data_IF_202865449852
#
_entry.id   IF_202865449852
#
_cell.length_a   1.000
_cell.length_b   1.000
_cell.length_c   1.000
_cell.angle_alpha   90.00
_cell.angle_beta   90.00
_cell.angle_gamma   90.00
#
_symmetry.space_group_name_H-M   'P 1'
#
loop_
_entity.id
_entity.type
_entity.pdbx_description
1 polymer ?
#
# COMPACT_ATOMS: atom_id res chain seq x y z
N UNK A 1 0.99 22.25 -3.47
CA UNK A 1 1.38 22.25 -1.77
C UNK A 1 2.33 21.04 -1.86
N UNK A 2 3.39 21.32 -0.63
CA UNK A 2 4.76 20.33 -1.13
C UNK A 2 4.05 19.06 0.03
N UNK A 3 4.79 18.14 -0.22
CA UNK A 3 4.34 16.66 0.58
C UNK A 3 4.84 16.82 2.04
N UNK A 4 5.52 17.73 2.28
CA UNK A 4 5.86 18.20 3.79
C UNK A 4 5.07 18.88 4.37
N UNK A 5 3.96 19.84 4.42
CA UNK A 5 3.22 20.66 4.48
C UNK A 5 1.28 19.68 4.34
N UNK A 6 1.89 18.65 4.38
CA UNK A 6 0.66 17.22 4.03
C UNK A 6 0.75 16.69 5.83
N UNK A 7 -0.34 16.92 6.84
CA UNK A 7 0.55 16.04 8.11
C UNK A 7 0.39 14.38 7.55
N UNK A 8 0.22 13.43 8.32
CA UNK A 8 0.53 12.26 8.03
C UNK A 8 -0.81 11.55 8.39
N UNK A 9 -1.48 10.68 7.77
CA UNK A 9 -2.35 10.06 7.62
C UNK A 9 -2.53 8.94 9.13
N UNK A 10 -3.16 8.45 9.56
CA UNK A 10 -3.62 7.11 10.17
C UNK A 10 -4.64 6.37 10.26
N UNK A 11 -4.90 5.41 10.51
CA UNK A 11 -6.31 4.64 10.34
C UNK A 11 -6.90 4.96 11.66
N UNK A 12 -8.32 5.43 11.25
CA UNK A 12 -9.21 6.25 12.20
C UNK A 12 -9.46 4.57 13.42
N UNK A 13 -9.92 4.74 14.25
CA UNK A 13 -10.40 4.21 15.42
C UNK A 13 -11.57 3.70 15.09
N UNK A 14 -11.50 2.10 15.30
CA UNK A 14 -12.64 0.94 14.71
C UNK A 14 -12.39 1.05 12.87
N UNK A 15 -11.47 1.34 12.37
CA UNK A 15 -11.44 1.32 10.42
C UNK A 15 -12.58 2.38 10.43
N UNK A 16 -12.51 2.28 8.82
CA UNK A 16 -12.98 3.37 7.97
C UNK A 16 -14.20 2.35 7.22
N UNK A 17 -15.27 3.14 7.49
CA UNK A 17 -15.91 2.61 6.60
C UNK A 17 -16.32 2.23 5.10
N UNK A 18 -15.79 3.38 4.45
CA UNK A 18 -16.03 4.05 3.18
C UNK A 18 -14.55 4.35 3.31
N UNK A 19 -13.58 4.40 1.83
CA UNK A 19 -12.65 4.75 1.31
C UNK A 19 -12.69 6.31 1.86
N UNK A 20 -11.77 6.76 2.51
CA UNK A 20 -11.70 8.32 2.74
C UNK A 20 -10.50 8.94 1.42
N UNK A 21 -11.02 10.37 1.66
CA UNK A 21 -10.65 11.09 0.58
C UNK A 21 -9.09 11.16 0.19
N UNK A 22 -8.42 11.46 -0.87
CA UNK A 22 -7.15 11.25 -0.84
C UNK A 22 -6.32 12.10 0.07
N UNK A 23 -5.33 11.81 0.56
CA UNK A 23 -4.54 12.58 1.55
C UNK A 23 -3.59 13.22 0.74
N UNK A 24 -2.72 12.78 -0.49
CA UNK A 24 -2.25 13.94 -1.32
C UNK A 24 -2.94 14.33 -2.48
N UNK A 25 -4.18 14.69 -2.30
CA UNK A 25 -4.89 15.59 -3.30
C UNK A 25 -4.28 16.80 -3.52
N UNK A 26 -3.71 17.27 -4.60
CA UNK A 26 -3.18 18.83 -4.92
C UNK A 26 -1.90 18.99 -4.63
N UNK A 27 -1.20 17.66 -3.67
CA UNK A 27 0.16 17.60 -3.92
C UNK A 27 1.13 17.94 -4.97
N UNK A 28 2.16 18.45 -5.29
CA UNK A 28 2.69 19.10 -6.45
C UNK A 28 4.03 18.78 -6.99
N UNK A 29 4.90 17.65 -5.39
CA UNK A 29 6.00 17.43 -5.57
C UNK A 29 6.00 16.33 -6.09
N UNK A 30 7.67 16.42 -7.36
CA UNK A 30 7.83 15.33 -7.75
C UNK A 30 7.92 13.76 -6.66
N UNK A 31 8.03 12.66 -7.72
CA UNK A 31 8.23 11.33 -7.30
C UNK A 31 9.68 11.51 -6.77
N UNK A 32 9.82 10.41 -6.39
CA UNK A 32 11.17 10.43 -5.67
C UNK A 32 11.93 9.11 -7.30
N UNK A 33 13.12 9.78 -7.53
CA UNK A 33 13.75 9.15 -8.91
C UNK A 33 13.31 7.69 -8.72
N UNK A 34 14.18 6.96 -7.42
CA UNK A 34 13.81 5.69 -7.16
C UNK A 34 12.18 4.71 -7.18
N UNK A 35 11.18 5.82 -7.12
CA UNK A 35 9.97 5.31 -6.87
C UNK A 35 9.41 4.56 -8.32
N UNK A 36 8.56 3.42 -7.74
CA UNK A 36 7.73 3.16 -8.72
C UNK A 36 6.25 3.92 -8.94
N UNK A 37 5.99 3.90 -10.30
CA UNK A 37 4.77 4.57 -10.32
C UNK A 37 3.74 3.90 -9.83
N UNK A 38 3.35 3.94 -8.79
CA UNK A 38 2.41 2.87 -7.82
C UNK A 38 0.84 3.67 -8.06
N UNK A 39 0.69 4.79 -7.90
CA UNK A 39 -0.31 5.92 -8.03
C UNK A 39 -1.73 6.00 -8.79
N UNK A 40 -2.50 5.87 -7.81
CA UNK A 40 -3.90 4.99 -8.40
C UNK A 40 -4.90 4.63 -7.77
N UNK A 41 -5.87 3.84 -8.31
CA UNK A 41 -6.81 2.56 -7.38
C UNK A 41 -6.41 1.42 -8.21
N UNK A 42 -6.56 -0.10 -7.73
CA UNK A 42 -5.90 -1.27 -8.09
C UNK A 42 -6.92 -2.16 -7.54
N UNK A 43 -7.30 -3.14 -8.24
CA UNK A 43 -8.14 -4.56 -7.89
C UNK A 43 -7.67 -5.83 -8.31
N UNK A 44 -7.49 -6.46 -7.61
CA UNK A 44 -6.97 -8.07 -8.09
C UNK A 44 -7.42 -8.59 -9.08
N UNK A 45 -7.07 -9.04 -10.00
CA UNK A 45 -7.25 -9.78 -11.02
C UNK A 45 -7.15 -11.33 -11.39
N UNK A 46 -5.73 -11.77 -10.39
CA UNK A 46 -5.15 -13.29 -10.01
C UNK A 46 -4.36 -12.79 -8.47
N UNK A 47 -4.38 -14.11 -7.69
CA UNK A 47 -3.95 -13.93 -6.56
C UNK A 47 -3.38 -16.15 -6.10
N UNK A 48 -2.16 -15.61 -6.02
CA UNK A 48 -1.94 -17.26 -5.80
C UNK A 48 -0.93 -16.99 -4.30
N UNK A 49 -1.58 -18.30 -3.79
CA UNK A 49 -1.03 -18.61 -2.09
C UNK A 49 0.11 -19.82 -2.75
N UNK A 50 1.31 -20.08 -1.89
CA UNK A 50 2.13 -21.28 -2.10
C UNK A 50 2.06 -21.69 -3.96
N UNK A 51 1.93 -20.55 -4.58
CA UNK A 51 1.77 -20.98 -6.12
C UNK A 51 0.79 -21.73 -6.67
N UNK A 52 -0.11 -21.71 -5.94
CA UNK A 52 -1.73 -22.11 -6.10
C UNK A 52 -2.55 -20.87 -6.20
N UNK A 53 -3.85 -20.85 -7.24
CA UNK A 53 -4.06 -19.84 -7.39
C UNK A 53 -5.17 -19.69 -5.87
N UNK A 54 -5.36 -18.55 -5.86
CA UNK A 54 -6.19 -18.49 -4.25
C UNK A 54 -7.76 -18.67 -4.58
N UNK A 55 -8.54 -19.02 -3.49
CA UNK A 55 -9.82 -19.28 -3.93
C UNK A 55 -10.61 -18.19 -3.89
N UNK A 56 -11.89 -18.28 -4.50
CA UNK A 56 -12.43 -16.93 -5.24
C UNK A 56 -12.71 -16.06 -4.14
N UNK A 57 -13.21 -16.44 -3.09
CA UNK A 57 -13.62 -15.70 -1.44
C UNK A 57 -12.56 -15.31 -0.81
N UNK A 58 -11.55 -15.61 -1.46
CA UNK A 58 -9.97 -15.38 -0.05
C UNK A 58 -9.88 -13.47 -0.28
N UNK A 59 -9.05 -13.40 0.99
CA UNK A 59 -8.96 -11.31 0.99
C UNK A 59 -8.06 -11.11 0.10
N UNK A 60 -7.15 -12.14 -0.52
CA UNK A 60 -6.62 -11.78 -1.63
C UNK A 60 -6.67 -11.66 -2.85
N UNK A 61 -8.18 -12.26 -3.08
CA UNK A 61 -8.53 -12.50 -4.52
C UNK A 61 -9.69 -11.13 -4.45
N UNK A 62 -10.18 -10.93 -3.31
CA UNK A 62 -10.93 -9.80 -3.09
C UNK A 62 -9.90 -8.31 -2.76
N UNK A 63 -8.91 -8.26 -3.01
CA UNK A 63 -7.97 -7.15 -2.60
C UNK A 63 -8.40 -5.83 -3.60
N UNK A 64 -8.40 -5.15 -2.75
CA UNK A 64 -8.44 -3.93 -3.19
C UNK A 64 -7.44 -2.68 -2.69
N UNK A 65 -7.06 -1.79 -3.33
CA UNK A 65 -6.23 -0.84 -2.50
C UNK A 65 -6.22 0.30 -3.61
N UNK A 66 -6.00 1.96 -3.20
CA UNK A 66 -5.54 3.19 -3.23
C UNK A 66 -4.07 3.26 -3.25
N UNK A 67 -3.30 3.40 -3.97
CA UNK A 67 -1.96 4.27 -3.60
C UNK A 67 -2.19 5.72 -3.91
N UNK A 68 -1.27 6.04 -3.28
CA UNK A 68 -0.95 7.62 -3.30
C UNK A 68 0.82 8.07 -3.00
N UNK A 69 1.01 8.83 -3.94
CA UNK A 69 2.78 9.06 -3.96
C UNK A 69 3.42 10.78 -4.52
N UNK A 70 3.98 11.29 -3.41
CA UNK A 70 4.64 12.34 -3.68
C UNK A 70 6.08 12.31 -2.76
N UNK A 71 7.29 12.95 -3.64
CA UNK A 71 8.60 12.37 -3.61
C UNK A 71 8.87 11.11 -3.00
N UNK A 72 9.09 11.11 -1.49
CA UNK A 72 9.54 9.85 -1.37
C UNK A 72 7.82 9.08 0.03
N UNK A 73 7.68 9.59 -0.45
CA UNK A 73 6.05 9.28 0.66
C UNK A 73 4.97 8.71 -0.26
N UNK A 74 4.34 7.61 0.52
CA UNK A 74 3.39 6.46 -0.48
C UNK A 74 2.11 6.51 1.15
N UNK A 75 0.93 6.54 0.39
CA UNK A 75 -0.16 6.64 1.43
C UNK A 75 -1.07 5.32 0.84
N UNK A 76 -1.36 3.68 1.48
CA UNK A 76 -2.13 3.39 0.87
C UNK A 76 -3.29 2.85 2.15
N UNK A 77 -4.38 3.24 0.92
CA UNK A 77 -5.63 2.55 1.97
C UNK A 77 -6.42 1.23 1.38
N UNK A 78 -6.51 0.53 1.92
CA UNK A 78 -7.16 -0.57 1.85
C UNK A 78 -7.81 -1.46 2.74
N UNK A 79 -8.81 -2.10 2.58
CA UNK A 79 -9.71 -3.14 3.83
C UNK A 79 -9.61 -2.49 5.17
N UNK A 80 -10.36 -1.27 4.92
CA UNK A 80 -9.96 -0.73 6.11
C UNK A 80 -9.46 0.47 6.99
N UNK A 81 -7.65 0.33 6.48
CA UNK A 81 -6.73 0.88 6.84
C UNK A 81 -5.79 1.84 6.38
N UNK A 82 -5.49 2.90 6.11
CA UNK A 82 -4.51 3.95 5.93
C UNK A 82 -3.04 4.14 6.58
N UNK A 83 -2.66 3.58 5.64
CA UNK A 83 -0.85 2.95 6.11
C UNK A 83 -0.42 4.48 5.60
N UNK A 84 0.50 5.62 5.59
CA UNK A 84 0.88 6.66 5.44
C UNK A 84 2.20 6.47 5.86
N UNK A 85 3.61 6.57 5.19
CA UNK A 85 4.89 6.23 5.33
C UNK A 85 5.33 6.85 4.34
N UNK A 86 6.75 7.48 4.92
CA UNK A 86 8.64 7.50 3.84
C UNK A 86 9.12 6.55 3.36
N UNK A 87 9.57 6.25 2.42
CA UNK A 87 10.10 5.10 1.40
C UNK A 87 12.22 5.54 1.98
N UNK A 88 12.31 6.53 3.29
CA UNK A 88 13.52 6.74 3.29
C UNK A 88 14.53 5.78 4.51
N UNK A 89 13.69 4.53 4.28
CA UNK A 89 14.67 3.45 5.36
C UNK A 89 14.44 4.17 6.85
N UNK A 90 13.57 4.47 7.22
CA UNK A 90 13.87 5.05 8.92
C UNK A 90 12.93 4.28 9.43
N UNK A 91 12.92 4.11 10.67
CA UNK A 91 11.35 3.60 11.57
C UNK A 91 10.39 4.99 12.10
N UNK A 92 11.60 6.08 12.87
CA UNK A 92 10.83 7.38 12.66
C UNK A 92 9.58 7.44 11.32
N UNK A 93 9.62 7.55 10.29
CA UNK A 93 8.57 7.98 9.04
C UNK A 93 8.26 6.95 8.07
N UNK A 94 8.28 5.62 9.11
CA UNK A 94 7.80 4.30 8.86
C UNK A 94 6.43 4.79 8.70
N UNK A 95 5.29 3.35 9.13
CA UNK A 95 4.20 2.71 8.92
C UNK A 95 4.10 2.65 10.89
N UNK A 96 3.33 3.98 11.43
CA UNK A 96 3.13 3.26 12.79
C UNK A 96 1.42 3.26 12.71
N UNK A 97 0.75 2.69 13.01
CA UNK A 97 -0.43 2.38 12.06
C UNK A 97 -1.05 0.38 13.02
N UNK A 98 -2.20 0.49 12.77
CA UNK A 98 -2.68 -0.75 12.92
C UNK A 98 -3.19 -1.66 11.92
N UNK A 99 -2.76 -2.93 12.26
CA UNK A 99 -3.02 -4.40 10.94
C UNK A 99 -4.05 -4.26 10.36
N UNK A 100 -4.33 -4.53 8.88
CA UNK A 100 -6.03 -4.72 8.62
C UNK A 100 -6.20 -6.08 8.93
N UNK A 101 -5.17 -7.09 9.50
CA UNK A 101 -5.82 -7.99 10.00
C UNK A 101 -5.59 -8.01 11.92
N UNK A 102 -6.96 -7.79 11.91
CA UNK A 102 -7.22 -7.95 13.50
C UNK A 102 -6.95 -6.73 14.51
N UNK A 103 -5.97 -5.76 14.30
CA UNK A 103 -5.91 -4.66 14.77
C UNK A 103 -4.53 -4.27 15.47
N UNK A 104 -3.59 -5.17 15.66
CA UNK A 104 -3.00 -4.91 15.99
C UNK A 104 -1.72 -4.02 15.86
N UNK A 105 -1.08 -3.54 16.42
CA UNK A 105 -0.49 -2.20 16.16
C UNK A 105 0.44 -2.94 15.47
N UNK A 106 1.33 -2.01 14.86
CA UNK A 106 2.45 -1.86 13.55
C UNK A 106 3.20 -1.17 13.31
N UNK A 107 4.85 -1.23 13.04
CA UNK A 107 5.85 -0.84 12.97
C UNK A 107 6.48 -1.52 11.78
N UNK A 108 6.63 -0.56 10.60
CA UNK A 108 6.69 -0.63 9.46
C UNK A 108 8.20 0.20 8.31
N UNK A 109 9.39 -0.22 8.69
CA UNK A 109 10.04 0.16 7.25
C UNK A 109 9.79 0.72 6.12
N UNK A 110 10.00 1.61 5.43
CA UNK A 110 9.78 1.85 3.75
C UNK A 110 10.90 1.90 3.32
N UNK A 111 11.24 1.44 1.91
CA UNK A 111 12.93 1.74 1.02
C UNK A 111 12.07 1.82 -0.25
N UNK A 112 12.86 2.33 -1.10
CA UNK A 112 12.37 2.01 -2.52
C UNK A 112 14.00 1.38 -3.07
N UNK A 113 14.02 0.17 -3.79
CA UNK A 113 14.48 -0.43 -4.12
C UNK A 113 14.27 -1.49 -5.42
N UNK A 114 15.40 -1.03 -6.55
CA UNK A 114 15.21 -1.35 -8.06
C UNK A 114 13.84 -1.15 -8.45
N UNK A 115 12.83 -0.43 -8.19
CA UNK A 115 11.88 0.16 -8.97
C UNK A 115 10.32 -0.72 -8.44
N UNK A 116 11.04 -1.22 -6.74
CA UNK A 116 10.02 -1.35 -5.58
C UNK A 116 9.72 -0.84 -4.48
N UNK A 117 8.60 -0.61 -3.93
CA UNK A 117 8.27 -0.27 -2.54
C UNK A 117 8.47 -1.59 -1.85
N UNK A 118 9.29 -1.37 -0.61
CA UNK A 118 9.57 -2.37 0.06
C UNK A 118 9.18 -1.43 1.53
N UNK A 119 8.31 -3.17 1.99
CA UNK A 119 8.39 -2.61 3.30
C UNK A 119 8.72 -4.19 4.29
N UNK A 120 9.31 -3.68 5.47
CA UNK A 120 9.97 -4.24 6.62
C UNK A 120 8.79 -4.06 7.69
N UNK A 121 8.44 -5.04 8.15
CA UNK A 121 7.76 -5.22 9.27
C UNK A 121 8.58 -5.24 10.53
N UNK A 122 8.78 -4.52 11.60
CA UNK A 122 10.42 -4.51 12.40
C UNK A 122 9.69 -6.11 13.60
N UNK A 123 8.65 -6.44 13.44
CA UNK A 123 8.74 -7.87 14.29
C UNK A 123 8.57 -9.17 13.90
N UNK A 124 8.80 -8.75 12.46
CA UNK A 124 8.24 -10.16 11.51
C UNK A 124 9.55 -10.32 10.47
N UNK A 125 9.87 -11.62 10.06
CA UNK A 125 11.15 -11.73 9.29
C UNK A 125 10.29 -11.96 7.85
N UNK A 126 9.68 -11.02 7.22
CA UNK A 126 8.74 -10.62 5.88
C UNK A 126 9.02 -9.95 5.48
N UNK A 127 9.16 -9.56 4.23
CA UNK A 127 8.90 -8.45 3.38
C UNK A 127 7.68 -8.36 2.20
N UNK A 128 6.95 -7.10 2.48
CA UNK A 128 5.52 -6.71 1.91
C UNK A 128 6.16 -5.68 0.15
N UNK A 129 6.53 -6.46 -0.71
CA UNK A 129 6.99 -5.65 -1.77
C UNK A 129 5.61 -5.47 -2.97
N UNK A 130 5.99 -3.83 -3.34
CA UNK A 130 4.99 -3.19 -4.92
C UNK A 130 5.96 -3.04 -5.89
N UNK A 131 5.24 -3.15 -7.10
CA UNK A 131 6.45 -3.33 -7.99
C UNK A 131 5.40 -2.85 -9.41
N UNK A 132 5.69 -2.58 -10.32
CA UNK A 132 4.99 -2.42 -11.86
C UNK A 132 5.22 -3.92 -12.87
N UNK A 133 4.44 -4.25 -13.73
CA UNK A 133 4.42 -5.46 -14.52
C UNK A 133 3.26 -4.49 -15.57
N UNK A 134 4.50 -4.31 -16.35
CA UNK A 134 3.33 -3.81 -17.64
C UNK A 134 2.51 -3.13 -16.78
N UNK A 135 1.01 -3.13 -17.44
CA UNK A 135 0.04 -2.28 -17.11
C UNK A 135 -0.46 -2.40 -15.36
N UNK A 136 0.00 -3.75 -14.90
CA UNK A 136 0.09 -4.18 -13.39
C UNK A 136 0.59 -3.94 -12.61
N UNK A 137 0.14 -3.90 -11.68
CA UNK A 137 0.76 -3.78 -10.51
C UNK A 137 0.90 -4.76 -9.37
N UNK A 138 1.91 -5.04 -9.23
CA UNK A 138 2.49 -6.80 -8.27
C UNK A 138 2.61 -6.36 -7.09
N UNK A 139 1.62 -6.82 -5.97
CA UNK A 139 1.71 -6.86 -4.86
C UNK A 139 2.30 -7.84 -4.01
N UNK A 140 3.53 -8.06 -3.30
CA UNK A 140 3.48 -9.97 -2.64
C UNK A 140 3.95 -9.84 -1.41
N UNK A 141 3.21 -10.76 -0.43
CA UNK A 141 3.51 -10.74 0.85
C UNK A 141 4.63 -12.08 1.40
N UNK A 142 5.81 -11.74 1.99
CA UNK A 142 6.74 -13.10 1.70
C UNK A 142 7.01 -13.48 0.61
N UNK A 143 7.45 -14.94 0.26
CA UNK A 143 7.93 -15.83 -0.49
C UNK A 143 6.12 -16.79 -1.51
N UNK A 144 5.23 -16.29 -0.01
CA UNK A 144 3.90 -17.08 -0.47
C UNK A 144 2.93 -16.50 -1.10
N UNK A 145 2.69 -15.49 -0.79
CA UNK A 145 1.28 -14.75 -1.78
C UNK A 145 1.59 -13.92 -2.80
N UNK A 146 1.44 -13.77 -4.15
CA UNK A 146 1.00 -12.88 -4.85
C UNK A 146 0.51 -12.47 -5.55
N UNK A 147 -0.20 -11.00 -5.53
CA UNK A 147 -1.37 -10.51 -6.23
C UNK A 147 -1.35 -9.50 -7.65
N UNK A 148 -1.75 -9.73 -8.57
CA UNK A 148 -1.66 -9.20 -9.46
C UNK A 148 -3.01 -8.22 -10.03
N UNK A 149 -2.76 -7.43 -10.38
CA UNK A 149 -3.65 -5.78 -10.06
C UNK A 149 -4.06 -4.44 -10.94
N UNK A 150 -4.73 -5.01 -11.79
CA UNK A 150 -5.41 -4.29 -12.92
C UNK A 150 -5.63 -2.67 -12.11
N UNK A 151 -5.17 -1.65 -13.22
CA UNK A 151 -5.70 -0.38 -12.57
C UNK A 151 -7.71 -0.14 -12.95
N UNK A 152 -7.94 0.45 -11.95
CA UNK A 152 -9.36 0.66 -12.54
C UNK A 152 -9.51 2.41 -11.75
N UNK A 153 -10.46 3.07 -12.36
CA UNK A 153 -11.13 3.86 -11.77
C UNK A 153 -12.06 4.09 -10.77
N UNK A 154 -11.79 5.28 -9.30
CA UNK A 154 -12.01 5.18 -8.35
C UNK A 154 -12.70 5.02 -7.69
N UNK A 155 -12.93 4.23 -6.27
CA UNK A 155 -13.30 3.63 -5.28
C UNK A 155 -15.44 3.92 -5.58
N UNK A 156 -15.91 3.51 -6.09
CA UNK A 156 -17.14 3.35 -6.01
C UNK A 156 -17.27 1.74 -5.19
N UNK A 157 -17.75 2.60 -4.28
CA UNK A 157 -17.87 0.87 -2.91
C UNK A 157 -17.15 0.08 -2.67
N UNK A 158 -15.83 0.39 -1.97
CA UNK A 158 -14.68 0.01 -1.97
C UNK A 158 -14.94 -0.21 -0.32
N UNK A 159 -14.68 -1.61 0.03
CA UNK A 159 -13.95 -1.46 1.58
C UNK A 159 -12.56 -2.26 1.92
#
# INVERSE_FOLDING_TARGET
MHVDEIPVAHTPDGYWAEMPAPVLAGCTTPLHPNAPDLRGAWRTIRAEIDGTPAEPESPFATHAERVEQAGDRVVVCSGGVTHDMRADGTLENGVHDVSGLGGTEIHVVATFEEGRLVLRPVDMDVEVLRWREGDLMVWQFGPSIIVWMERIDGPKGWR
#
